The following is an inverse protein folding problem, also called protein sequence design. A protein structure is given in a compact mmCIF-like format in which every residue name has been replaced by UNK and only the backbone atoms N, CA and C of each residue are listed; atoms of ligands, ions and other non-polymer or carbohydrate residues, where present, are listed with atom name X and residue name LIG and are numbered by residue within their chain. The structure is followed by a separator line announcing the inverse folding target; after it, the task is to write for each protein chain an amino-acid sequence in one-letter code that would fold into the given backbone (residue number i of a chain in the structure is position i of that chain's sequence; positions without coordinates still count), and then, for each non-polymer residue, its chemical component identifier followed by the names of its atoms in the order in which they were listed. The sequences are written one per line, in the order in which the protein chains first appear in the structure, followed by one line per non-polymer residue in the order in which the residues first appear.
data_IF_165025636307
#
_entry.id   IF_165025636307
#
_cell.length_a   1.000
_cell.length_b   1.000
_cell.length_c   1.000
_cell.angle_alpha   90.00
_cell.angle_beta   90.00
_cell.angle_gamma   90.00
#
_symmetry.space_group_name_H-M   'P 1'
#
loop_
_entity.id
_entity.type
_entity.pdbx_description
1 polymer ?
#
# COMPACT_ATOMS: atom_id res chain seq x y z
N UNK A 1 8.75 8.29 25.23
CA UNK A 1 9.98 8.72 24.23
C UNK A 1 9.62 7.51 23.74
N UNK A 2 10.17 6.47 23.51
CA UNK A 2 10.28 5.36 22.49
C UNK A 2 8.37 5.08 22.07
N UNK A 3 7.61 5.53 22.74
CA UNK A 3 6.12 5.10 22.07
C UNK A 3 6.13 6.03 21.05
N UNK A 4 6.12 7.48 21.25
CA UNK A 4 6.01 8.21 20.24
C UNK A 4 6.69 8.04 19.19
N UNK A 5 8.05 7.61 18.98
CA UNK A 5 8.76 7.02 17.55
C UNK A 5 7.85 6.12 17.20
N UNK A 6 7.40 5.18 17.77
CA UNK A 6 6.88 4.18 17.28
C UNK A 6 5.73 3.84 16.58
N UNK A 7 4.59 4.88 17.30
CA UNK A 7 3.52 5.71 16.58
C UNK A 7 3.72 6.34 15.60
N UNK A 8 4.61 7.09 15.29
CA UNK A 8 5.35 8.28 14.34
C UNK A 8 5.83 7.40 12.65
N UNK A 9 6.53 6.37 13.48
CA UNK A 9 7.01 5.39 12.50
C UNK A 9 6.32 4.24 11.69
N UNK A 10 4.93 3.77 12.40
CA UNK A 10 4.05 2.89 11.99
C UNK A 10 3.02 3.66 11.46
N UNK A 11 3.14 4.84 11.50
CA UNK A 11 2.30 5.75 10.33
C UNK A 11 2.86 6.23 8.99
N UNK A 12 4.22 6.43 8.86
CA UNK A 12 5.23 6.41 8.19
C UNK A 12 5.13 5.30 7.30
N UNK A 13 5.25 3.84 7.65
CA UNK A 13 5.33 2.77 7.08
C UNK A 13 3.74 2.40 6.45
N UNK A 14 2.70 2.94 7.39
CA UNK A 14 1.61 2.40 6.46
C UNK A 14 1.26 3.61 5.22
N UNK A 15 1.85 5.11 5.51
CA UNK A 15 1.82 5.68 4.48
C UNK A 15 2.90 5.26 3.22
N UNK A 16 4.35 4.59 3.40
CA UNK A 16 4.91 3.88 2.46
C UNK A 16 4.28 2.98 2.02
N UNK A 17 3.93 2.20 2.65
CA UNK A 17 2.42 0.89 2.33
C UNK A 17 1.55 1.32 1.31
N UNK A 18 1.20 2.28 1.56
CA UNK A 18 -0.16 2.89 0.55
C UNK A 18 0.67 3.13 -0.81
N UNK A 19 1.53 4.58 -0.85
CA UNK A 19 2.63 4.50 -2.49
C UNK A 19 3.00 3.42 -2.46
N UNK A 20 3.35 2.23 -2.36
CA UNK A 20 3.92 1.60 -3.14
C UNK A 20 2.78 0.94 -3.85
N UNK A 21 1.99 0.59 -3.05
CA UNK A 21 0.40 -0.23 -3.49
C UNK A 21 -0.05 0.43 -4.87
N UNK A 22 -0.15 2.05 -4.61
CA UNK A 22 -0.43 2.97 -5.62
C UNK A 22 0.50 2.98 -7.24
N UNK A 23 1.58 2.77 -6.45
CA UNK A 23 3.13 2.56 -7.92
C UNK A 23 2.68 1.22 -8.24
N UNK A 24 2.81 0.23 -7.51
CA UNK A 24 2.35 -0.96 -8.57
C UNK A 24 1.58 -1.02 -9.46
N UNK A 25 0.05 -0.57 -8.99
CA UNK A 25 -0.94 -0.65 -9.66
C UNK A 25 -0.45 0.51 -11.21
N UNK A 26 -0.03 1.60 -10.81
CA UNK A 26 0.14 2.42 -11.83
C UNK A 26 1.25 1.43 -12.65
N UNK A 27 2.29 0.75 -12.17
CA UNK A 27 3.25 0.21 -13.52
C UNK A 27 2.27 -0.99 -14.11
N UNK A 28 1.23 -2.13 -13.50
CA UNK A 28 0.79 -2.82 -13.58
C UNK A 28 -0.17 -2.04 -15.35
N UNK A 29 -0.46 -1.12 -15.00
CA UNK A 29 -1.59 -0.36 -15.63
C UNK A 29 -0.68 0.51 -17.65
N UNK A 30 0.63 0.21 -16.86
CA UNK A 30 0.85 1.25 -18.28
C UNK A 30 1.99 0.20 -18.87
N UNK A 31 2.26 -0.39 -18.66
CA UNK A 31 3.02 -2.02 -19.73
C UNK A 31 2.43 -3.32 -19.43
N UNK A 32 1.15 -3.77 -19.95
CA UNK A 32 0.11 -4.63 -19.70
C UNK A 32 1.22 -5.87 -20.67
N UNK A 33 2.66 -6.12 -21.04
CA UNK A 33 2.66 -7.45 -21.98
C UNK A 33 2.59 -8.45 -21.26
N UNK A 34 2.08 -8.56 -20.15
CA UNK A 34 0.91 -9.73 -19.64
C UNK A 34 0.04 -9.49 -18.75
N UNK A 35 -1.75 -9.73 -19.64
CA UNK A 35 -2.29 -9.88 -18.70
C UNK A 35 -3.10 -10.18 -17.61
N UNK A 36 -2.63 -11.43 -17.19
CA UNK A 36 -2.73 -12.11 -16.16
C UNK A 36 -1.67 -11.05 -15.07
N UNK A 37 -0.56 -10.70 -14.98
CA UNK A 37 0.56 -10.22 -13.88
C UNK A 37 -0.44 -8.95 -13.42
N UNK A 38 -0.88 -8.12 -14.36
CA UNK A 38 -1.58 -6.77 -14.79
C UNK A 38 -2.69 -7.03 -13.34
N UNK A 39 -3.47 -8.14 -13.90
CA UNK A 39 -4.40 -8.63 -13.01
C UNK A 39 -3.93 -8.85 -11.17
N UNK A 40 -2.97 -9.19 -11.35
CA UNK A 40 -2.69 -9.93 -10.20
C UNK A 40 -1.89 -8.79 -9.44
N UNK A 41 -1.14 -7.73 -10.13
CA UNK A 41 -0.72 -6.80 -9.59
C UNK A 41 -1.76 -5.68 -8.89
N UNK A 42 -3.52 -5.85 -9.66
CA UNK A 42 -4.14 -4.99 -9.14
C UNK A 42 -4.53 -5.31 -8.60
N UNK A 43 -5.36 -6.86 -7.99
CA UNK A 43 -5.63 -7.03 -6.96
C UNK A 43 -4.94 -7.13 -5.91
N UNK A 44 -3.60 -7.31 -5.41
CA UNK A 44 -2.59 -7.10 -4.74
C UNK A 44 -2.62 -5.96 -4.12
N UNK A 45 -2.33 -4.69 -5.42
CA UNK A 45 -2.11 -3.29 -4.92
C UNK A 45 -3.44 -2.77 -3.93
N UNK A 46 -4.79 -3.26 -4.47
CA UNK A 46 -6.18 -3.19 -3.69
C UNK A 46 -6.13 -3.44 -2.82
N UNK A 47 -5.57 -4.69 -2.37
CA UNK A 47 -5.92 -5.33 -0.91
C UNK A 47 -4.89 -4.27 0.09
N UNK A 48 -3.75 -4.56 -0.44
CA UNK A 48 -2.80 -3.82 0.26
C UNK A 48 -3.16 -2.49 0.66
N UNK A 49 -3.45 -1.17 -0.11
CA UNK A 49 -4.03 0.06 -0.19
C UNK A 49 -5.48 -0.09 1.04
N UNK A 50 -6.18 -1.32 1.20
CA UNK A 50 -7.44 -1.50 1.75
C UNK A 50 -6.72 -2.08 3.62
N UNK A 51 -6.00 -2.44 3.27
CA UNK A 51 -5.54 -3.04 4.86
C UNK A 51 -4.38 -1.86 5.50
N UNK A 52 -4.00 -1.11 4.65
CA UNK A 52 -3.14 0.27 5.06
C UNK A 52 -4.47 0.99 5.65
N UNK A 53 -5.11 1.47 4.71
CA UNK A 53 -6.38 2.13 5.19
C UNK A 53 -6.91 2.04 6.62
N UNK A 54 -7.36 0.78 6.74
CA UNK A 54 -8.00 -0.33 7.68
C UNK A 54 -6.88 0.19 9.46
N UNK A 55 -5.81 -0.30 8.68
CA UNK A 55 -4.78 0.35 10.11
C UNK A 55 -4.96 1.93 10.27
N UNK A 56 -4.66 2.64 9.35
CA UNK A 56 -4.55 4.03 9.66
C UNK A 56 -5.77 4.44 10.58
N UNK A 57 -7.17 4.15 10.00
CA UNK A 57 -8.28 4.53 11.07
C UNK A 57 -8.21 3.54 12.29
N UNK A 58 -7.60 2.29 12.36
CA UNK A 58 -7.44 1.69 13.97
C UNK A 58 -6.57 2.97 14.89
N UNK A 59 -5.59 3.35 14.00
CA UNK A 59 -4.41 3.85 14.76
C UNK A 59 -4.77 5.59 14.72
N UNK A 60 -5.53 5.85 14.24
CA UNK A 60 -6.33 7.20 14.54
C UNK A 60 -7.67 7.59 15.69
#
# INVERSE_FOLDING_TARGET
MVADVSDRTDRLLALHVVLLALLTISQTTTVPRNQLLGTIGLLVGALAAAYAVAELVRAS
#
